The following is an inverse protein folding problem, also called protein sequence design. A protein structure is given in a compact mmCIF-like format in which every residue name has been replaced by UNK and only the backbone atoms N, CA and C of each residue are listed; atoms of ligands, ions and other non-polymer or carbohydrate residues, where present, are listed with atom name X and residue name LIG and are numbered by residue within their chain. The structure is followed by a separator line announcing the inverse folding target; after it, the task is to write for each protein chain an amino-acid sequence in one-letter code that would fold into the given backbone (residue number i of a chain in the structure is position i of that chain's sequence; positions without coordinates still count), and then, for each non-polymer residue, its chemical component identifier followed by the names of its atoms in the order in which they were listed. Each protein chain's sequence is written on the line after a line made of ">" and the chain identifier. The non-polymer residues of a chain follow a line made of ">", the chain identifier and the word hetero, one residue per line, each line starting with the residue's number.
data_IF_187941939721
#
_entry.id   IF_187941939721
#
_cell.length_a   1.000
_cell.length_b   1.000
_cell.length_c   1.000
_cell.angle_alpha   90.00
_cell.angle_beta   90.00
_cell.angle_gamma   90.00
#
_symmetry.space_group_name_H-M   'P 1'
#
loop_
_entity.id
_entity.type
_entity.pdbx_description
1 polymer ?
#
# COMPACT_ATOMS: atom_id res chain seq x y z
N UNK A 1 10.75 -41.36 35.15
CA UNK A 1 9.60 -41.79 33.85
C UNK A 1 9.63 -40.13 33.22
N UNK A 2 9.80 -39.94 31.64
CA UNK A 2 10.05 -38.67 30.96
C UNK A 2 8.96 -38.88 29.62
N UNK A 3 8.24 -37.82 29.42
CA UNK A 3 7.83 -37.07 27.98
C UNK A 3 8.94 -36.57 27.54
N UNK A 4 9.20 -37.00 26.13
CA UNK A 4 10.42 -35.90 25.34
C UNK A 4 10.01 -36.45 24.21
N UNK A 5 10.35 -35.62 22.93
CA UNK A 5 9.94 -35.75 21.25
C UNK A 5 9.70 -34.09 20.60
N UNK A 6 9.80 -34.39 19.56
CA UNK A 6 9.17 -33.24 18.07
C UNK A 6 7.87 -33.88 17.72
N UNK A 7 6.74 -32.94 18.57
CA UNK A 7 5.28 -33.34 18.00
C UNK A 7 5.74 -32.78 16.56
N UNK A 8 5.03 -33.55 15.78
CA UNK A 8 4.66 -33.24 14.12
C UNK A 8 3.27 -32.63 14.04
N UNK A 9 2.21 -32.72 14.76
CA UNK A 9 1.14 -32.84 14.28
C UNK A 9 0.23 -31.58 15.60
N UNK A 10 -0.75 -30.34 14.77
CA UNK A 10 -0.87 -29.38 15.59
C UNK A 10 -2.24 -30.23 17.04
N UNK A 11 -1.94 -29.67 18.10
CA UNK A 11 -3.43 -30.14 19.04
C UNK A 11 -3.44 -29.32 19.70
N UNK A 12 -4.99 -28.71 19.99
CA UNK A 12 -5.48 -28.44 20.94
C UNK A 12 -5.11 -28.56 22.34
N UNK A 13 -5.12 -28.03 23.37
CA UNK A 13 -5.12 -28.25 24.74
C UNK A 13 -5.78 -29.80 25.20
N UNK A 14 -5.09 -30.58 24.94
CA UNK A 14 -5.59 -32.34 25.62
C UNK A 14 -4.65 -32.29 26.93
N UNK A 15 -5.73 -32.98 27.65
CA UNK A 15 -5.53 -33.23 29.02
C UNK A 15 -5.12 -35.14 29.20
N UNK A 16 -4.05 -35.36 29.73
CA UNK A 16 -3.29 -36.54 29.69
C UNK A 16 -3.39 -37.15 31.02
N UNK A 17 -3.51 -38.57 31.53
CA UNK A 17 -3.40 -38.71 32.53
C UNK A 17 -2.09 -40.11 33.05
N UNK A 18 -1.55 -39.53 33.95
CA UNK A 18 -0.84 -40.85 34.24
C UNK A 18 -0.87 -41.55 35.62
N UNK A 19 -0.78 -42.79 35.16
CA UNK A 19 -1.12 -43.67 36.65
C UNK A 19 0.07 -43.97 37.12
N UNK A 20 0.59 -44.70 38.59
CA UNK A 20 1.68 -45.18 38.77
C UNK A 20 0.69 -46.62 39.80
N UNK A 21 1.03 -47.83 39.78
CA UNK A 21 0.57 -48.75 40.32
C UNK A 21 1.76 -49.50 41.23
N UNK A 22 0.64 -50.07 42.28
CA UNK A 22 1.54 -51.14 43.04
C UNK A 22 0.66 -51.74 43.71
N UNK A 23 1.11 -52.99 44.87
CA UNK A 23 0.15 -53.66 45.35
C UNK A 23 -0.34 -52.91 46.23
N UNK A 24 -0.29 -51.81 46.63
CA UNK A 24 -0.93 -50.77 48.09
C UNK A 24 -2.30 -50.01 47.13
N UNK A 25 -2.24 -49.98 45.70
CA UNK A 25 -3.01 -49.36 44.72
C UNK A 25 -2.27 -48.54 43.92
N UNK A 26 -3.30 -47.37 43.64
CA UNK A 26 -2.92 -46.99 42.39
C UNK A 26 -3.18 -45.10 42.71
N UNK A 27 -2.35 -44.58 42.37
CA UNK A 27 -2.43 -42.71 42.23
C UNK A 27 -1.93 -42.19 40.61
N UNK A 28 -2.76 -41.20 40.81
CA UNK A 28 -2.86 -41.29 39.34
C UNK A 28 -2.42 -38.70 39.19
N UNK A 29 -1.20 -38.65 38.05
CA UNK A 29 -1.82 -37.29 37.77
C UNK A 29 -1.84 -36.85 36.41
N UNK A 30 -2.27 -35.68 36.38
CA UNK A 30 -2.90 -35.03 34.91
C UNK A 30 -1.42 -33.82 34.45
N UNK A 31 -1.53 -33.87 33.22
CA UNK A 31 -1.10 -33.42 32.33
C UNK A 31 -1.53 -32.59 31.17
N UNK A 32 -1.42 -31.28 30.87
CA UNK A 32 -2.16 -30.66 29.30
C UNK A 32 -1.27 -30.84 28.38
N UNK A 33 -0.74 -31.10 27.31
CA UNK A 33 -0.32 -30.63 26.24
C UNK A 33 -1.14 -29.72 25.07
N UNK A 34 0.00 -28.43 24.45
CA UNK A 34 -0.83 -27.75 23.43
C UNK A 34 0.45 -27.88 22.47
N UNK A 35 -0.32 -28.22 20.85
CA UNK A 35 0.91 -27.91 20.22
C UNK A 35 0.40 -27.12 18.69
N UNK A 36 1.07 -25.67 19.15
CA UNK A 36 0.12 -24.59 18.34
C UNK A 36 1.06 -24.59 16.56
N UNK A 37 0.76 -24.40 15.56
CA UNK A 37 1.81 -23.96 14.62
C UNK A 37 3.03 -23.10 14.87
N UNK A 38 3.98 -23.20 14.18
CA UNK A 38 4.61 -21.85 13.84
C UNK A 38 4.39 -20.52 13.20
N UNK A 39 4.75 -19.38 13.51
CA UNK A 39 4.75 -18.19 13.20
C UNK A 39 5.78 -18.66 11.90
N UNK A 40 5.03 -17.97 10.60
CA UNK A 40 5.94 -17.77 9.57
C UNK A 40 6.12 -16.13 9.15
N UNK A 41 7.24 -16.10 8.64
CA UNK A 41 8.10 -14.71 8.62
C UNK A 41 6.75 -13.84 7.43
N UNK A 42 6.95 -12.43 7.30
CA UNK A 42 6.36 -11.88 6.02
C UNK A 42 6.88 -11.41 4.76
N UNK A 43 6.79 -11.17 3.78
CA UNK A 43 7.42 -10.04 2.95
C UNK A 43 6.69 -9.67 1.96
N UNK A 44 6.89 -7.90 2.00
CA UNK A 44 5.80 -7.40 1.16
C UNK A 44 6.83 -6.73 0.15
N UNK A 45 6.12 -7.22 -1.46
CA UNK A 45 6.62 -6.39 -2.66
C UNK A 45 6.07 -5.41 -2.99
N UNK A 46 5.82 -4.31 -3.95
CA UNK A 46 7.03 -3.43 -3.03
C UNK A 46 6.77 -2.71 -1.93
N UNK A 47 7.70 -2.79 -0.80
CA UNK A 47 7.28 -2.17 0.35
C UNK A 47 7.34 -0.91 0.04
N UNK A 48 7.63 -0.13 -0.69
CA UNK A 48 7.43 1.41 -1.11
C UNK A 48 6.66 1.47 -2.45
N UNK A 49 5.48 2.08 -2.38
CA UNK A 49 4.66 2.27 -3.41
C UNK A 49 4.41 3.87 -3.50
N UNK A 50 4.93 4.46 -4.99
CA UNK A 50 4.88 6.15 -5.28
C UNK A 50 3.52 5.89 -6.69
N UNK A 51 2.23 6.06 -5.96
CA UNK A 51 1.57 6.10 -7.29
C UNK A 51 1.48 6.93 -7.83
N UNK A 52 0.58 7.52 -8.87
CA UNK A 52 0.15 8.86 -9.67
C UNK A 52 -1.84 7.85 -9.93
N UNK A 53 -1.73 9.72 -8.96
CA UNK A 53 -3.89 9.41 -9.08
C UNK A 53 -4.43 9.34 -10.14
N UNK A 54 -5.60 9.05 -10.40
CA UNK A 54 -5.99 8.04 -11.80
C UNK A 54 -5.01 6.87 -12.63
N UNK A 55 -4.27 6.44 -11.63
CA UNK A 55 -3.41 5.55 -12.62
C UNK A 55 -3.16 4.31 -11.69
N UNK A 56 -3.23 3.11 -12.26
CA UNK A 56 -3.39 1.97 -11.73
C UNK A 56 -2.01 1.69 -11.31
N UNK A 57 -1.90 1.24 -10.11
CA UNK A 57 -0.68 0.91 -9.51
C UNK A 57 -0.61 -0.64 -9.79
N UNK A 58 0.80 -1.10 -9.90
CA UNK A 58 1.38 -2.16 -9.53
C UNK A 58 0.77 -3.01 -8.37
N UNK A 59 0.67 -3.89 -8.58
CA UNK A 59 -0.21 -4.70 -7.47
C UNK A 59 1.08 -5.01 -6.20
N UNK A 60 0.62 -4.81 -4.88
CA UNK A 60 1.55 -4.70 -3.70
C UNK A 60 1.00 -6.57 -3.19
N UNK A 61 2.32 -7.54 -3.06
CA UNK A 61 1.69 -8.48 -2.67
C UNK A 61 2.48 -8.84 -1.40
N UNK A 62 1.62 -9.44 -0.70
CA UNK A 62 2.04 -10.53 0.75
C UNK A 62 2.38 -11.62 0.80
N UNK A 63 3.50 -11.79 1.20
CA UNK A 63 4.59 -13.71 0.80
C UNK A 63 4.52 -13.81 2.14
N UNK A 64 4.24 -15.55 2.79
CA UNK A 64 4.77 -15.89 3.88
C UNK A 64 6.35 -16.68 3.57
N UNK A 65 7.23 -16.55 4.92
CA UNK A 65 8.45 -17.05 4.54
C UNK A 65 8.33 -17.76 5.87
N UNK A 66 8.73 -19.52 5.45
CA UNK A 66 9.11 -20.44 6.33
C UNK A 66 7.56 -21.57 6.40
N UNK A 67 7.74 -22.28 7.74
CA UNK A 67 6.55 -22.99 7.54
C UNK A 67 5.80 -22.49 8.42
N UNK A 68 4.51 -22.80 8.42
CA UNK A 68 3.14 -22.16 9.81
C UNK A 68 2.28 -21.70 7.90
N UNK A 69 1.09 -21.97 8.38
CA UNK A 69 0.08 -21.74 7.95
C UNK A 69 -0.39 -20.58 8.65
N UNK A 70 -1.29 -19.54 8.00
CA UNK A 70 -2.26 -18.51 8.30
C UNK A 70 -3.33 -18.77 8.16
N UNK A 71 -3.97 -18.28 9.54
CA UNK A 71 -5.51 -18.63 9.94
C UNK A 71 -6.05 -17.01 9.17
N UNK A 72 -5.93 -15.97 9.62
CA UNK A 72 -6.15 -14.81 9.49
C UNK A 72 -5.68 -13.75 9.01
N UNK A 73 -5.67 -12.95 7.95
CA UNK A 73 -5.13 -11.54 7.53
C UNK A 73 -5.56 -9.91 8.11
N UNK A 74 -5.08 -9.15 8.29
CA UNK A 74 -5.67 -8.22 8.77
C UNK A 74 -4.72 -7.34 8.11
N UNK A 75 -5.17 -5.96 7.79
CA UNK A 75 -4.59 -4.64 6.89
C UNK A 75 -5.08 -3.09 8.17
N UNK A 76 -4.16 -2.90 8.66
CA UNK A 76 -4.52 -2.07 9.65
C UNK A 76 -4.02 -0.32 8.82
N UNK A 77 -5.14 0.57 9.09
CA UNK A 77 -5.24 1.82 8.43
C UNK A 77 -6.41 1.61 6.93
N UNK A 78 -6.40 2.73 6.86
CA UNK A 78 -7.73 3.03 5.43
C UNK A 78 -6.74 3.35 4.17
N UNK A 79 -7.14 2.21 3.47
CA UNK A 79 -5.72 2.57 1.91
C UNK A 79 -6.46 3.62 1.44
N UNK A 80 -5.68 4.73 0.70
CA UNK A 80 -6.47 5.57 -0.64
C UNK A 80 -7.60 4.89 -1.62
N UNK A 81 -8.96 5.90 -1.42
CA UNK A 81 -10.01 5.78 -2.50
C UNK A 81 -9.26 5.13 -3.68
N UNK A 82 -9.78 3.79 -4.08
CA UNK A 82 -9.32 3.18 -5.51
C UNK A 82 -8.65 2.28 -5.18
N UNK A 83 -8.09 1.84 -4.01
CA UNK A 83 -7.40 0.86 -3.91
C UNK A 83 -7.92 -0.31 -3.05
N UNK A 84 -8.17 -1.33 -2.80
CA UNK A 84 -8.38 -3.00 -2.95
C UNK A 84 -7.69 -3.72 -2.17
N UNK A 85 -7.76 -4.54 -0.45
CA UNK A 85 -6.78 -5.07 0.09
C UNK A 85 -7.98 -6.15 -0.45
N UNK A 86 -7.56 -7.58 -0.83
CA UNK A 86 -7.86 -8.83 -1.05
C UNK A 86 -7.16 -9.85 0.00
N UNK A 87 -7.78 -10.21 1.45
CA UNK A 87 -6.91 -10.99 2.50
C UNK A 87 -6.92 -12.76 1.16
N UNK A 88 -7.67 -12.56 0.95
CA UNK A 88 -7.89 -14.38 0.12
C UNK A 88 -6.67 -14.66 -0.56
N UNK A 89 -6.25 -13.46 -1.40
CA UNK A 89 -4.85 -13.79 -2.11
C UNK A 89 -3.94 -13.08 -1.90
N UNK A 90 -3.59 -11.94 -0.51
CA UNK A 90 -2.86 -11.28 0.05
C UNK A 90 -1.95 -9.69 -0.88
N UNK A 91 -3.19 -9.30 -1.45
CA UNK A 91 -2.95 -8.60 -2.28
C UNK A 91 -3.79 -7.37 -2.09
N UNK A 92 -2.88 -5.94 -2.47
CA UNK A 92 -3.60 -4.50 -2.54
C UNK A 92 -3.28 -4.22 -4.61
N UNK A 93 -4.48 -3.88 -4.37
CA UNK A 93 -4.23 -3.38 -6.28
C UNK A 93 -5.39 -2.56 -6.08
N UNK A 94 -5.47 -1.54 -7.59
CA UNK A 94 -6.39 -0.60 -7.83
C UNK A 94 -6.24 0.59 -8.40
N UNK A 95 -6.45 1.57 -8.55
CA UNK A 95 -6.66 3.12 -9.40
C UNK A 95 -6.85 4.21 -8.16
N UNK A 96 -5.91 4.40 -7.78
CA UNK A 96 -6.13 5.32 -6.58
C UNK A 96 -6.59 6.92 -6.90
N UNK A 97 -7.82 7.35 -6.41
CA UNK A 97 -8.44 8.72 -6.98
C UNK A 97 -7.81 9.62 -6.01
N UNK A 98 -7.62 10.00 -5.33
CA UNK A 98 -7.15 10.93 -3.99
C UNK A 98 -5.58 11.14 -4.04
N UNK A 99 -5.74 12.27 -3.79
CA UNK A 99 -3.82 12.33 -3.89
C UNK A 99 -3.73 12.07 -1.89
N UNK A 100 -2.38 11.74 -1.52
CA UNK A 100 -2.43 11.09 -0.72
C UNK A 100 -0.17 11.33 -0.19
N UNK A 101 -0.07 12.10 0.74
CA UNK A 101 1.35 12.33 1.21
C UNK A 101 1.63 10.61 1.77
N UNK A 102 2.92 10.22 2.22
CA UNK A 102 3.61 9.44 2.16
C UNK A 102 3.10 8.69 3.86
N UNK A 103 2.10 7.14 3.66
CA UNK A 103 1.35 7.14 4.52
C UNK A 103 1.60 5.33 4.57
N UNK A 104 1.69 5.02 6.02
CA UNK A 104 2.07 3.26 6.57
C UNK A 104 1.53 2.66 6.33
N UNK A 105 1.20 1.34 6.57
CA UNK A 105 0.16 0.16 6.50
C UNK A 105 0.86 -0.67 7.18
N UNK A 106 0.47 -1.50 7.94
CA UNK A 106 0.08 -2.98 8.60
C UNK A 106 -0.51 -3.89 8.51
N UNK A 107 0.20 -4.63 8.12
CA UNK A 107 -0.30 -6.17 7.53
C UNK A 107 0.16 -7.18 8.69
N UNK A 108 -1.10 -7.80 9.20
CA UNK A 108 -1.19 -8.37 10.37
C UNK A 108 -1.28 -10.02 9.70
N UNK A 109 -0.59 -11.29 10.53
CA UNK A 109 -1.27 -12.72 9.91
C UNK A 109 -1.14 -12.98 11.09
N UNK A 110 -2.29 -13.92 11.31
CA UNK A 110 -2.02 -14.29 13.02
C UNK A 110 -1.93 -16.41 12.25
N UNK A 111 -1.82 -16.92 13.35
CA UNK A 111 -2.19 -18.50 13.74
C UNK A 111 -2.05 -19.43 14.49
N UNK A 112 -2.46 -20.25 15.26
CA UNK A 112 -2.40 -21.24 16.63
C UNK A 112 -1.10 -20.56 17.23
N UNK A 113 0.09 -20.44 16.51
CA UNK A 113 1.52 -19.99 17.10
C UNK A 113 1.41 -18.19 17.87
N UNK A 114 0.45 -17.67 16.98
CA UNK A 114 0.45 -16.18 17.59
C UNK A 114 0.55 -14.91 16.45
N UNK A 115 1.05 -13.95 16.43
CA UNK A 115 0.78 -12.72 15.20
C UNK A 115 2.16 -12.35 14.50
N UNK A 116 2.36 -12.08 13.46
CA UNK A 116 3.10 -11.45 12.51
C UNK A 116 2.66 -10.39 12.23
N UNK A 117 3.64 -9.32 11.92
CA UNK A 117 3.03 -8.34 11.50
C UNK A 117 4.52 -7.36 10.41
N UNK A 118 4.38 -7.08 9.02
CA UNK A 118 4.80 -5.88 8.07
C UNK A 118 4.32 -4.96 7.71
N UNK A 119 5.31 -4.02 7.68
CA UNK A 119 4.77 -2.66 7.39
C UNK A 119 5.21 -2.40 5.93
N UNK A 120 4.59 -1.62 5.24
CA UNK A 120 4.63 -0.85 4.26
C UNK A 120 4.22 0.53 3.41
N UNK A 121 4.45 1.50 2.55
CA UNK A 121 4.11 2.78 2.66
C UNK A 121 3.67 3.02 0.92
N UNK A 122 2.60 3.99 1.12
CA UNK A 122 1.95 4.24 -0.22
C UNK A 122 2.03 5.51 -0.07
N UNK A 123 2.55 6.51 -1.40
CA UNK A 123 2.43 7.80 -1.35
C UNK A 123 1.28 7.71 -3.06
N UNK A 124 0.53 8.93 -2.99
CA UNK A 124 -0.39 9.22 -4.15
C UNK A 124 -0.12 10.39 -4.48
N UNK A 125 0.81 10.94 -5.41
CA UNK A 125 0.90 11.99 -6.24
C UNK A 125 -0.07 12.59 -7.05
N UNK A 126 0.02 13.95 -7.71
CA UNK A 126 -0.69 14.16 -8.61
C UNK A 126 -0.11 13.92 -9.70
N UNK A 127 -0.88 13.77 -10.99
CA UNK A 127 -0.85 13.51 -12.50
C UNK A 127 0.19 14.98 -12.92
N UNK A 128 1.13 15.05 -13.69
CA UNK A 128 1.29 16.41 -14.14
C UNK A 128 0.24 16.63 -15.56
N UNK A 129 0.78 17.99 -15.59
CA UNK A 129 -0.35 18.87 -16.57
C UNK A 129 0.53 18.81 -17.73
N UNK A 130 -0.43 18.55 -18.65
CA UNK A 130 0.41 18.95 -20.14
C UNK A 130 -0.38 20.24 -20.72
N UNK A 131 0.46 21.15 -21.18
CA UNK A 131 -0.04 22.47 -21.82
C UNK A 131 0.15 22.32 -23.46
N UNK A 132 -1.39 22.97 -24.15
CA UNK A 132 -1.39 23.48 -25.58
C UNK A 132 -1.50 24.98 -25.76
N UNK A 133 -0.10 25.27 -26.22
CA UNK A 133 -0.41 26.69 -26.97
C UNK A 133 -0.83 27.37 -28.15
N UNK A 134 -1.67 27.95 -28.35
CA UNK A 134 -1.80 28.06 -29.69
C UNK A 134 -2.85 29.51 -30.29
N UNK A 135 -1.51 30.09 -30.96
CA UNK A 135 -0.58 29.86 -32.29
C UNK A 135 0.71 29.51 -31.03
N UNK A 136 1.51 28.62 -31.89
CA UNK A 136 2.62 28.25 -31.47
C UNK A 136 3.70 29.66 -31.85
N UNK A 137 3.54 29.99 -32.77
CA UNK A 137 4.42 30.95 -33.43
C UNK A 137 3.46 32.41 -34.39
N UNK A 138 3.74 33.09 -33.40
CA UNK A 138 3.04 34.36 -33.82
C UNK A 138 4.40 35.57 -34.64
N UNK A 139 4.12 36.17 -35.95
CA UNK A 139 4.34 37.24 -35.82
C UNK A 139 3.70 38.76 -35.80
N UNK A 140 4.38 39.51 -35.67
CA UNK A 140 3.94 40.29 -34.85
C UNK A 140 4.40 41.98 -35.50
N UNK A 141 3.79 42.64 -36.01
CA UNK A 141 3.75 43.79 -36.47
C UNK A 141 3.74 45.37 -35.58
N UNK A 142 4.77 45.87 -35.58
CA UNK A 142 4.84 47.13 -34.49
C UNK A 142 3.09 48.07 -34.43
N UNK A 143 2.96 48.38 -33.71
CA UNK A 143 1.84 49.48 -32.87
C UNK A 143 0.53 48.62 -33.80
N UNK A 144 0.68 46.77 -34.18
CA UNK A 144 -0.44 46.48 -34.54
C UNK A 144 -0.58 45.42 -33.48
N UNK A 145 -2.31 44.88 -33.27
CA UNK A 145 -2.33 43.94 -31.91
C UNK A 145 -2.26 42.86 -32.49
N UNK A 146 -1.42 41.61 -31.86
CA UNK A 146 -1.30 40.64 -32.33
C UNK A 146 -2.73 39.55 -32.12
N UNK A 147 -2.57 38.75 -32.66
CA UNK A 147 -3.28 37.49 -32.46
C UNK A 147 -3.49 37.15 -30.65
N UNK A 148 -4.26 36.92 -30.31
CA UNK A 148 -4.10 36.07 -28.58
C UNK A 148 -3.35 34.91 -28.85
N UNK A 149 -2.93 34.94 -28.39
CA UNK A 149 -2.03 33.34 -27.83
C UNK A 149 -2.91 32.85 -26.86
N UNK A 150 -3.39 31.68 -26.54
CA UNK A 150 -3.80 30.83 -25.47
C UNK A 150 -3.04 29.68 -25.24
N UNK A 151 -3.06 29.58 -23.81
CA UNK A 151 -2.70 28.38 -23.22
C UNK A 151 -3.42 27.87 -22.57
N UNK A 152 -3.93 26.27 -22.88
CA UNK A 152 -4.47 25.60 -22.21
C UNK A 152 -4.28 24.30 -21.97
N UNK A 153 -4.92 23.78 -20.64
CA UNK A 153 -4.45 22.43 -19.79
C UNK A 153 -4.54 21.22 -20.38
N UNK A 154 -3.92 20.45 -20.63
CA UNK A 154 -4.12 19.01 -21.44
C UNK A 154 -4.24 18.29 -20.19
N UNK A 155 -4.90 16.75 -19.93
CA UNK A 155 -4.54 16.00 -19.12
C UNK A 155 -5.90 16.09 -17.70
N UNK A 156 -4.88 15.71 -16.41
CA UNK A 156 -6.09 15.62 -15.19
C UNK A 156 -5.34 16.39 -14.16
N UNK A 157 -3.99 16.28 -14.43
CA UNK A 157 -3.14 17.00 -13.19
C UNK A 157 -3.89 18.56 -13.44
N UNK A 158 -3.75 19.05 -11.81
CA UNK A 158 -4.03 20.21 -11.51
C UNK A 158 -2.74 21.03 -11.73
N UNK A 159 -2.91 22.46 -11.71
CA UNK A 159 -1.91 23.45 -11.64
C UNK A 159 -2.30 24.51 -11.06
N UNK A 160 -1.24 24.47 -9.93
CA UNK A 160 -1.50 24.96 -8.72
C UNK A 160 -0.62 26.55 -9.10
N UNK A 161 0.32 26.94 -9.99
CA UNK A 161 1.24 27.64 -10.29
C UNK A 161 1.48 28.10 -11.49
N UNK A 162 1.58 29.41 -12.41
CA UNK A 162 2.11 29.75 -13.58
C UNK A 162 3.15 30.43 -13.80
N UNK A 163 4.22 30.14 -14.35
CA UNK A 163 5.52 30.88 -14.62
C UNK A 163 5.84 31.54 -16.40
N UNK A 164 5.92 32.29 -16.19
CA UNK A 164 6.56 32.28 -18.05
C UNK A 164 7.84 33.05 -18.09
N UNK A 165 8.66 32.28 -18.40
CA UNK A 165 10.43 32.66 -18.38
C UNK A 165 10.51 33.24 -19.82
N UNK A 166 11.26 34.49 -19.73
CA UNK A 166 11.69 35.59 -20.33
C UNK A 166 11.40 36.65 -20.02
N UNK A 167 11.63 37.64 -20.93
CA UNK A 167 10.76 39.27 -21.06
C UNK A 167 9.95 39.05 -22.35
N UNK A 168 8.70 39.52 -22.20
CA UNK A 168 7.60 40.23 -23.39
C UNK A 168 7.87 41.04 -23.74
N UNK A 169 7.73 41.42 -25.05
CA UNK A 169 8.02 42.50 -25.87
C UNK A 169 7.20 43.77 -25.26
N UNK A 170 7.59 45.03 -24.85
CA UNK A 170 6.78 46.26 -24.24
C UNK A 170 5.33 46.40 -25.29
N UNK A 171 3.92 46.51 -24.64
CA UNK A 171 2.78 46.53 -25.02
C UNK A 171 2.42 45.29 -24.87
N UNK A 172 3.23 44.22 -24.59
CA UNK A 172 2.63 42.14 -24.64
C UNK A 172 2.32 42.22 -22.91
N UNK A 173 0.78 41.72 -22.59
CA UNK A 173 0.70 41.46 -20.97
C UNK A 173 0.75 39.84 -21.18
N UNK A 174 1.57 39.19 -20.05
CA UNK A 174 0.99 38.07 -19.70
C UNK A 174 -0.15 37.77 -18.19
N UNK A 175 -0.68 37.31 -18.69
CA UNK A 175 -2.09 37.28 -17.49
C UNK A 175 -2.44 35.38 -16.95
N UNK A 176 -1.76 35.06 -16.13
CA UNK A 176 -2.14 33.87 -15.75
C UNK A 176 -3.32 33.56 -15.61
N UNK A 177 -4.26 34.19 -15.08
CA UNK A 177 -5.36 33.86 -14.52
C UNK A 177 -6.18 33.37 -15.57
N UNK A 178 -5.65 34.14 -17.05
CA UNK A 178 -6.92 33.82 -18.13
C UNK A 178 -5.96 32.83 -19.19
N UNK A 179 -4.72 32.44 -18.29
CA UNK A 179 -3.58 31.97 -19.71
C UNK A 179 -3.29 32.24 -21.26
N UNK A 180 -3.69 33.98 -21.16
CA UNK A 180 -3.43 34.63 -22.37
C UNK A 180 -2.70 35.52 -22.34
N UNK A 181 -2.02 35.99 -23.82
CA UNK A 181 -0.99 36.59 -24.01
C UNK A 181 -1.40 38.02 -24.63
#
# INVERSE_FOLDING_TARGET
>A
QTIWGTPTELMTTTQYTVWANNTGGSVSATLNITVNDQVPGLNISPENTTATNNTAISTITITTVGPGEIDTWELEGTLPTGLTWTSANQTIWGTPTELMTTTQYTVWANNSGGAISSTFNITVNDQLPGLNISPENTTATNNTAITTIVITTVGLGEITSWELEGSLPSGLTWTPANQSI
#
